data_IF_690144759346
#
_entry.id   IF_690144759346
#
_cell.length_a   1.000
_cell.length_b   1.000
_cell.length_c   1.000
_cell.angle_alpha   90.00
_cell.angle_beta   90.00
_cell.angle_gamma   90.00
#
_symmetry.space_group_name_H-M   'P 1'
#
loop_
_entity.id
_entity.type
_entity.pdbx_description
1 polymer ?
#
# COMPACT_ATOMS: atom_id res chain seq x y z
N UNK A 1 3.67 -6.01 19.89
CA UNK A 1 4.03 -5.03 19.48
C UNK A 1 3.51 -5.28 17.71
N UNK A 2 1.82 -4.77 17.80
CA UNK A 2 1.09 -5.07 16.49
C UNK A 2 2.03 -4.39 15.20
N UNK A 3 1.92 -5.10 13.64
CA UNK A 3 2.23 -5.16 12.82
C UNK A 3 1.40 -4.98 11.66
N UNK A 4 2.11 -4.47 10.68
CA UNK A 4 0.55 -4.29 9.68
C UNK A 4 1.76 -5.06 8.69
N UNK A 5 1.15 -5.45 7.36
CA UNK A 5 2.13 -5.47 6.17
C UNK A 5 1.06 -4.84 4.89
N UNK A 6 1.19 -4.11 4.15
CA UNK A 6 0.68 -3.68 3.10
C UNK A 6 1.29 -4.13 1.75
N UNK A 7 0.58 -5.28 1.67
CA UNK A 7 1.16 -5.54 -0.13
C UNK A 7 0.68 -4.99 -1.27
N UNK A 8 1.35 -4.54 -2.36
CA UNK A 8 0.86 -3.80 -3.53
C UNK A 8 1.23 -4.41 -4.78
N UNK A 9 0.10 -4.81 -5.88
CA UNK A 9 0.25 -5.27 -6.81
C UNK A 9 0.23 -4.24 -7.79
N UNK A 10 1.33 -4.05 -8.24
CA UNK A 10 1.45 -2.75 -9.06
C UNK A 10 1.12 -3.00 -10.86
N UNK A 11 0.50 -2.21 -11.30
CA UNK A 11 -0.51 -2.30 -12.84
C UNK A 11 0.24 -0.85 -13.60
N UNK A 12 -0.02 -0.61 -14.47
CA UNK A 12 0.05 0.60 -15.14
C UNK A 12 -0.83 1.60 -14.55
N UNK A 13 -1.86 1.07 -15.18
CA UNK A 13 -3.13 2.23 -14.98
C UNK A 13 -3.40 2.10 -13.26
N UNK A 14 -3.65 1.11 -12.75
CA UNK A 14 -4.24 0.70 -11.21
C UNK A 14 -3.40 -0.49 -10.49
N UNK A 15 -3.32 0.07 -9.15
CA UNK A 15 -2.42 -0.85 -8.05
C UNK A 15 -3.49 -1.01 -7.05
N UNK A 16 -3.68 -2.13 -6.67
CA UNK A 16 -4.32 -3.07 -5.87
C UNK A 16 -3.55 -2.90 -4.44
N UNK A 17 -3.81 -2.64 -3.24
CA UNK A 17 -2.99 -2.56 -1.93
C UNK A 17 -4.37 -3.79 -0.97
N UNK A 18 -3.45 -4.22 -0.27
CA UNK A 18 -4.04 -4.91 0.47
C UNK A 18 -3.13 -5.06 1.59
N UNK A 19 -3.96 -4.82 2.95
CA UNK A 19 -3.17 -4.56 4.34
C UNK A 19 -3.59 -5.62 5.42
N UNK A 20 -2.92 -6.29 5.76
CA UNK A 20 -3.06 -7.62 6.81
C UNK A 20 -2.40 -6.98 8.35
N UNK A 21 -2.86 -7.67 9.04
CA UNK A 21 -2.25 -7.90 10.65
C UNK A 21 -1.64 -8.89 11.05
N UNK A 22 -0.92 -9.04 12.21
CA UNK A 22 0.12 -10.24 12.36
C UNK A 22 -0.26 -11.48 12.36
N UNK A 23 -2.31 -11.48 12.73
CA UNK A 23 -2.96 -12.77 12.42
C UNK A 23 -3.27 -13.29 11.42
N UNK A 24 -2.97 -11.94 9.94
CA UNK A 24 -3.28 -12.59 8.54
C UNK A 24 -4.53 -12.03 8.37
N UNK A 25 -5.06 -11.72 9.35
CA UNK A 25 -6.70 -10.62 8.71
C UNK A 25 -6.18 -10.16 7.98
N UNK A 26 -7.35 -9.45 7.13
CA UNK A 26 -7.50 -8.36 5.98
C UNK A 26 -7.93 -7.06 6.58
N UNK A 27 -7.44 -6.55 6.71
CA UNK A 27 -7.95 -5.03 6.97
C UNK A 27 -8.50 -4.03 6.15
N UNK A 28 -7.83 -4.13 4.96
CA UNK A 28 -8.10 -3.10 3.69
C UNK A 28 -7.55 -3.96 2.51
N UNK A 29 -8.59 -4.12 1.67
CA UNK A 29 -8.67 -4.56 0.29
C UNK A 29 -8.77 -3.38 -1.03
N UNK A 30 -7.82 -2.68 -1.65
CA UNK A 30 -8.76 -1.28 -2.49
C UNK A 30 -7.78 -1.12 -3.67
N UNK A 31 -8.45 -1.18 -4.82
CA UNK A 31 -7.59 -0.83 -5.60
C UNK A 31 -7.74 0.60 -5.84
N UNK A 32 -6.54 1.12 -6.39
CA UNK A 32 -6.49 2.75 -7.07
C UNK A 32 -5.80 3.16 -8.13
N UNK A 33 -5.82 4.22 -8.84
CA UNK A 33 -5.58 4.38 -9.85
C UNK A 33 -3.85 4.99 -9.74
N UNK A 34 -3.29 4.84 -10.64
CA UNK A 34 -1.73 5.17 -10.53
C UNK A 34 -1.90 6.99 -11.09
N UNK A 35 -2.18 7.49 -9.82
CA UNK A 35 -1.71 8.94 -9.85
C UNK A 35 -1.63 9.19 -8.59
N UNK A 36 -0.77 9.98 -8.42
CA UNK A 36 -0.26 11.00 -7.05
C UNK A 36 -1.49 11.27 -5.98
N UNK A 37 -2.38 11.72 -6.38
CA UNK A 37 -3.82 12.07 -5.91
C UNK A 37 -4.25 10.43 -4.89
N UNK A 38 -5.30 9.77 -5.73
CA UNK A 38 -5.02 8.39 -5.19
C UNK A 38 -3.81 7.66 -4.68
N UNK A 39 -2.64 7.77 -4.79
CA UNK A 39 -2.07 6.98 -4.06
C UNK A 39 -1.65 8.03 -2.80
N UNK A 40 -1.54 9.13 -2.56
CA UNK A 40 -1.79 9.58 -1.06
C UNK A 40 -2.96 9.20 -0.79
N UNK A 41 -3.93 9.61 -0.83
CA UNK A 41 -5.04 9.22 -0.15
C UNK A 41 -4.74 7.33 0.39
N UNK A 42 -4.47 6.52 -0.51
CA UNK A 42 -4.38 5.43 -0.18
C UNK A 42 -3.15 5.24 0.80
N UNK A 43 -1.72 5.92 0.88
CA UNK A 43 -0.92 6.03 2.14
C UNK A 43 -1.32 7.03 2.82
N UNK A 44 -2.01 7.51 2.79
CA UNK A 44 -2.54 8.42 4.20
C UNK A 44 -3.53 7.64 5.04
N UNK A 45 -4.65 7.03 4.55
CA UNK A 45 -5.80 5.74 4.83
C UNK A 45 -4.45 4.48 5.64
N UNK A 46 -3.51 3.85 5.04
CA UNK A 46 -3.25 2.89 5.50
C UNK A 46 -1.82 3.50 6.45
N UNK A 47 -1.59 4.33 6.52
CA UNK A 47 -0.61 4.66 7.94
C UNK A 47 -1.57 5.14 8.97
N UNK A 48 -2.75 5.96 8.79
CA UNK A 48 -3.67 6.58 9.82
C UNK A 48 -4.55 5.18 10.55
N UNK A 49 -4.41 3.79 9.61
CA UNK A 49 -4.94 2.53 10.25
C UNK A 49 -4.14 1.89 10.98
N UNK A 50 -2.70 2.09 10.38
CA UNK A 50 -1.85 1.49 11.02
C UNK A 50 -1.54 2.37 12.68
N UNK A 51 -1.77 3.39 12.77
CA UNK A 51 -2.04 3.90 14.16
C UNK A 51 -1.03 3.81 14.78
N UNK A 52 0.33 4.04 13.69
CA UNK A 52 1.64 4.32 14.97
C UNK A 52 2.34 3.11 15.02
N UNK A 53 1.80 1.77 14.47
CA UNK A 53 2.50 0.36 14.46
C UNK A 53 3.42 0.64 13.38
N UNK A 54 4.01 -1.00 13.82
CA UNK A 54 5.08 -1.16 12.62
C UNK A 54 4.45 -1.38 11.25
N UNK A 55 4.63 -0.89 10.16
CA UNK A 55 4.06 -1.10 8.78
C UNK A 55 5.04 -1.27 7.90
N UNK A 56 4.80 -2.24 7.30
CA UNK A 56 5.80 -3.23 6.18
C UNK A 56 4.87 -2.81 4.88
N UNK A 57 5.60 -2.56 4.04
CA UNK A 57 5.17 -2.13 2.53
C UNK A 57 5.96 -3.04 1.57
N UNK A 58 5.44 -4.04 0.75
CA UNK A 58 5.96 -4.68 0.04
C UNK A 58 5.19 -4.58 -1.45
N UNK A 59 5.92 -4.23 -2.53
CA UNK A 59 5.25 -3.87 -4.08
C UNK A 59 5.99 -4.57 -4.56
N UNK A 60 4.84 -5.33 -5.62
CA UNK A 60 5.66 -6.12 -7.04
C UNK A 60 6.38 -4.57 -7.76
N UNK A 61 7.71 -5.41 -8.22
CA UNK A 61 8.30 -4.28 -8.69
C UNK A 61 8.09 -4.73 -10.46
N UNK A 62 7.80 -5.84 -11.05
CA UNK A 62 8.00 -6.44 -12.25
C UNK A 62 8.00 -4.95 -13.58
N UNK A 63 7.33 -4.04 -12.97
CA UNK A 63 6.69 -3.19 -14.09
C UNK A 63 6.92 -1.43 -13.57
N UNK A 64 7.01 -1.00 -14.71
CA UNK A 64 7.38 0.72 -14.42
C UNK A 64 6.21 1.23 -13.74
N UNK A 65 5.22 0.54 -13.86
CA UNK A 65 3.73 1.40 -12.92
C UNK A 65 3.89 1.37 -11.81
N UNK A 66 5.05 0.38 -11.50
CA UNK A 66 5.58 0.81 -9.51
C UNK A 66 6.50 1.78 -9.03
N UNK A 67 6.81 3.23 -9.77
CA UNK A 67 7.58 3.50 -10.30
C UNK A 67 7.12 5.50 -9.05
N UNK A 68 6.01 5.35 -9.47
CA UNK A 68 5.39 6.78 -8.97
C UNK A 68 5.15 6.48 -6.86
N UNK A 69 4.01 5.14 -7.08
CA UNK A 69 4.20 4.40 -5.68
C UNK A 69 5.64 4.72 -4.70
N UNK A 70 6.90 4.31 -5.47
CA UNK A 70 8.08 3.74 -4.37
C UNK A 70 8.71 5.37 -4.36
N UNK A 71 8.20 6.45 -5.06
CA UNK A 71 8.79 7.73 -5.24
C UNK A 71 8.02 8.35 -3.84
N UNK A 72 6.67 8.35 -4.07
CA UNK A 72 6.07 8.68 -2.52
C UNK A 72 6.30 7.96 -1.03
N UNK A 73 6.87 6.42 -1.70
CA UNK A 73 7.21 5.96 -0.05
C UNK A 73 8.33 6.25 0.55
N UNK A 74 9.37 7.12 -0.44
CA UNK A 74 10.67 7.18 -0.10
C UNK A 74 10.84 8.01 0.94
#
# INVERSE_FOLDING_TARGET
MPRYWAGVDAGKAHHHCVVIDDDGKRLLSRKVENDESALLELLAEVTELAGGATLTWACDLNHGGAALLLALLA
#
